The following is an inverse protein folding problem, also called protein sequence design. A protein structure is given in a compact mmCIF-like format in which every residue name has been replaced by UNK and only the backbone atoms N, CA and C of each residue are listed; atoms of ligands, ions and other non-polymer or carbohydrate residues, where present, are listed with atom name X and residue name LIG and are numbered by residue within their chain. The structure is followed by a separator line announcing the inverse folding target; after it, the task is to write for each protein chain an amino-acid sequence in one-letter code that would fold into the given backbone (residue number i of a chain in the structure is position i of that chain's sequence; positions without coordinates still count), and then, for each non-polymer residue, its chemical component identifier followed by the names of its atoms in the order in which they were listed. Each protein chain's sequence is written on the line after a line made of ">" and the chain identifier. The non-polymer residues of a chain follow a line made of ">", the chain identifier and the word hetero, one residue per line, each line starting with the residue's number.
data_IF_030460247004
#
_entry.id   IF_030460247004
#
_cell.length_a   1.000
_cell.length_b   1.000
_cell.length_c   1.000
_cell.angle_alpha   90.00
_cell.angle_beta   90.00
_cell.angle_gamma   90.00
#
_symmetry.space_group_name_H-M   'P 1'
#
loop_
_entity.id
_entity.type
_entity.pdbx_description
1 polymer ?
#
# COMPACT_ATOMS: atom_id res chain seq x y z
N UNK A 1 13.57 -24.79 14.96
CA UNK A 1 13.57 -23.34 15.90
C UNK A 1 13.43 -22.48 14.93
N UNK A 2 12.12 -21.25 14.78
CA UNK A 2 11.92 -20.22 13.91
C UNK A 2 11.38 -19.23 14.76
N UNK A 3 12.49 -18.17 14.92
CA UNK A 3 11.67 -16.81 15.64
C UNK A 3 12.11 -15.68 14.78
N UNK A 4 10.48 -14.58 14.73
CA UNK A 4 10.47 -13.84 13.55
C UNK A 4 10.11 -12.46 13.73
N UNK A 5 10.67 -11.64 14.02
CA UNK A 5 10.01 -10.25 14.19
C UNK A 5 10.07 -9.41 13.25
N UNK A 6 8.98 -8.48 13.41
CA UNK A 6 8.28 -7.72 12.50
C UNK A 6 8.31 -6.07 12.76
N UNK A 7 9.26 -5.33 11.92
CA UNK A 7 8.73 -3.90 12.45
C UNK A 7 7.75 -3.32 10.98
N UNK A 8 6.29 -3.25 11.51
CA UNK A 8 5.36 -2.89 10.72
C UNK A 8 5.45 -1.23 10.86
N UNK A 9 4.74 -0.23 9.79
CA UNK A 9 4.34 0.55 10.15
C UNK A 9 3.21 0.90 11.03
N UNK A 10 2.66 2.02 11.78
CA UNK A 10 1.42 2.36 12.73
C UNK A 10 0.55 1.76 11.77
N UNK A 11 -0.63 1.64 12.67
CA UNK A 11 -2.05 1.10 12.04
C UNK A 11 -2.46 2.56 11.10
N UNK A 12 -2.18 3.73 11.51
CA UNK A 12 -2.89 4.54 10.82
C UNK A 12 -1.83 4.99 9.67
N UNK A 13 -0.69 4.64 9.82
CA UNK A 13 0.18 4.89 8.97
C UNK A 13 -0.24 5.54 6.96
N UNK A 14 0.13 6.58 6.70
CA UNK A 14 -0.11 6.54 5.43
C UNK A 14 0.74 6.00 4.54
N UNK A 15 0.92 5.00 3.62
CA UNK A 15 2.07 4.52 2.73
C UNK A 15 1.77 4.83 1.41
N UNK A 16 2.56 5.48 0.87
CA UNK A 16 2.65 5.71 -0.59
C UNK A 16 4.26 5.53 -1.76
N UNK A 17 4.69 5.73 -2.56
CA UNK A 17 5.99 5.80 -3.39
C UNK A 17 6.69 7.33 -2.96
N UNK A 18 7.55 7.24 -2.23
CA UNK A 18 8.61 8.37 -2.11
C UNK A 18 8.60 9.39 -3.16
N UNK A 19 8.53 10.70 -3.36
CA UNK A 19 8.38 11.31 -4.23
C UNK A 19 9.58 11.50 -5.13
N UNK A 20 10.57 11.40 -4.68
CA UNK A 20 12.21 11.40 -4.84
C UNK A 20 12.88 10.21 -6.18
N UNK A 21 12.01 8.82 -5.38
CA UNK A 21 11.69 7.70 -6.71
C UNK A 21 11.01 8.01 -7.74
N UNK A 22 9.98 8.58 -7.58
CA UNK A 22 8.89 8.26 -8.41
C UNK A 22 8.99 9.43 -9.60
N UNK A 23 9.96 10.71 -9.29
CA UNK A 23 10.41 11.43 -10.14
C UNK A 23 11.62 11.21 -11.19
N UNK A 24 12.73 9.96 -10.77
CA UNK A 24 13.52 9.27 -11.37
C UNK A 24 13.27 8.45 -12.52
N UNK A 25 11.98 8.13 -12.24
CA UNK A 25 11.66 6.97 -12.89
C UNK A 25 10.51 7.51 -13.99
N UNK A 26 10.72 6.73 -15.49
CA UNK A 26 9.76 7.50 -16.25
C UNK A 26 8.24 7.64 -16.32
N UNK A 27 8.01 8.68 -16.77
CA UNK A 27 6.19 8.80 -16.41
C UNK A 27 5.06 7.87 -16.48
N UNK A 28 5.88 6.36 -17.29
CA UNK A 28 5.11 5.37 -16.38
C UNK A 28 4.84 4.75 -15.50
N UNK A 29 5.60 5.09 -14.52
CA UNK A 29 5.82 4.37 -12.93
C UNK A 29 5.14 5.42 -12.39
N UNK A 30 4.58 6.50 -12.24
CA UNK A 30 3.70 7.48 -11.77
C UNK A 30 2.77 7.02 -11.26
N UNK A 31 2.13 5.65 -11.63
CA UNK A 31 0.58 5.48 -11.00
C UNK A 31 0.74 3.82 -10.69
N UNK A 32 1.99 3.19 -10.36
CA UNK A 32 1.99 1.53 -10.47
C UNK A 32 2.07 1.64 -9.30
N UNK A 33 1.65 2.37 -8.29
CA UNK A 33 1.61 1.53 -6.82
C UNK A 33 1.23 2.56 -6.06
N UNK A 34 -0.73 2.27 -5.38
CA UNK A 34 -1.13 3.31 -4.41
C UNK A 34 -0.65 3.97 -3.23
N UNK A 35 -1.70 4.66 -3.06
CA UNK A 35 -1.76 5.45 -1.29
C UNK A 35 -2.57 4.95 -0.48
N UNK A 36 -2.45 4.69 0.24
CA UNK A 36 -3.47 3.77 1.25
C UNK A 36 -3.02 4.09 2.74
N UNK A 37 -3.97 3.77 3.62
CA UNK A 37 -3.76 3.63 4.88
C UNK A 37 -3.09 2.11 5.63
N UNK A 38 -2.49 2.02 6.24
CA UNK A 38 -1.42 0.85 6.45
C UNK A 38 -2.84 -0.18 7.48
N UNK A 39 -3.30 0.05 8.19
CA UNK A 39 -4.79 -0.73 8.62
C UNK A 39 -5.37 -1.26 7.61
N UNK A 40 -5.67 -0.74 6.39
CA UNK A 40 -6.62 -0.85 5.21
C UNK A 40 -5.91 -1.94 4.69
N UNK A 41 -4.77 -2.14 4.49
CA UNK A 41 -3.87 -3.08 3.21
C UNK A 41 -3.43 -4.27 4.56
N UNK A 42 -3.51 -4.11 5.89
CA UNK A 42 -3.65 -5.46 6.85
C UNK A 42 -4.81 -6.03 6.72
N UNK A 43 -5.98 -5.22 7.17
CA UNK A 43 -7.55 -5.94 6.85
C UNK A 43 -7.35 -6.76 5.65
N UNK A 44 -6.90 -6.41 4.11
CA UNK A 44 -7.01 -7.02 3.28
C UNK A 44 -5.96 -8.23 2.89
N UNK A 45 -4.99 -7.88 3.03
CA UNK A 45 -3.67 -9.00 2.88
C UNK A 45 -3.77 -10.34 4.33
N UNK A 46 -4.61 -9.88 5.27
CA UNK A 46 -5.04 -11.08 6.27
C UNK A 46 -5.92 -12.52 5.81
N UNK A 47 -6.72 -11.80 4.63
CA UNK A 47 -7.71 -12.79 4.12
C UNK A 47 -7.25 -13.17 2.88
N UNK A 48 -6.41 -12.29 2.21
CA UNK A 48 -5.39 -12.99 0.70
C UNK A 48 -4.00 -12.94 0.82
N UNK A 49 -3.58 -13.47 2.00
CA UNK A 49 -2.75 -13.69 2.57
C UNK A 49 -1.68 -14.71 1.62
N UNK A 50 -1.90 -16.16 1.55
CA UNK A 50 -1.71 -17.04 0.45
C UNK A 50 -2.05 -16.78 -0.51
N UNK A 51 -2.66 -15.85 -1.07
CA UNK A 51 -2.93 -15.06 -2.86
C UNK A 51 -1.98 -14.97 -3.37
N UNK A 52 -1.97 -14.29 -4.57
CA UNK A 52 -1.30 -13.49 -5.70
C UNK A 52 -0.99 -11.89 -5.06
N UNK A 53 0.25 -11.32 -5.13
CA UNK A 53 -0.26 -10.09 -4.22
C UNK A 53 -0.38 -9.01 -5.27
N UNK A 54 -0.06 -8.99 -6.78
CA UNK A 54 -0.58 -7.61 -7.15
C UNK A 54 -2.14 -7.18 -7.05
N UNK A 55 -2.96 -8.39 -6.81
CA UNK A 55 -4.10 -7.51 -6.58
C UNK A 55 -4.60 -7.26 -5.42
N UNK A 56 -3.93 -6.90 -4.34
CA UNK A 56 -3.89 -6.81 -3.10
C UNK A 56 -3.74 -4.64 -3.62
N UNK A 57 -2.69 -4.54 -4.65
CA UNK A 57 -2.10 -3.26 -4.70
C UNK A 57 -3.27 -2.67 -5.35
N UNK A 58 -3.84 -3.38 -6.84
CA UNK A 58 -4.68 -2.60 -7.36
C UNK A 58 -6.33 -2.42 -6.42
N UNK A 59 -6.35 -3.30 -5.30
CA UNK A 59 -7.32 -3.50 -4.66
C UNK A 59 -7.50 -1.82 -3.69
N UNK A 60 -6.20 -1.72 -3.42
CA UNK A 60 -5.86 -0.14 -2.21
C UNK A 60 -5.87 0.64 -3.70
N UNK A 61 -5.58 0.66 -4.86
CA UNK A 61 -5.78 1.72 -5.99
C UNK A 61 -7.26 2.19 -6.13
N UNK A 62 -7.73 1.30 -6.04
CA UNK A 62 -9.32 1.31 -6.56
C UNK A 62 -9.67 2.09 -5.36
N UNK A 63 -9.88 2.01 -4.09
CA UNK A 63 -10.29 2.30 -2.93
C UNK A 63 -9.42 4.34 -3.00
N UNK A 64 -8.33 4.32 -3.12
CA UNK A 64 -8.12 5.32 -3.14
C UNK A 64 -9.15 6.20 -4.09
N UNK A 65 -9.62 6.33 -5.30
CA UNK A 65 -10.47 6.60 -6.64
C UNK A 65 -11.61 6.95 -6.00
N UNK A 66 -12.25 5.91 -4.60
CA UNK A 66 -13.32 6.28 -4.46
C UNK A 66 -13.94 6.46 -3.04
N UNK A 67 -13.32 7.04 -1.93
CA UNK A 67 -13.22 7.52 -0.97
C UNK A 67 -11.48 8.94 -0.86
N UNK A 68 -12.21 10.37 -0.81
CA UNK A 68 -11.24 11.15 -0.63
C UNK A 68 -10.44 11.01 0.62
N UNK A 69 -9.23 10.46 0.82
CA UNK A 69 -8.39 10.40 1.91
C UNK A 69 -8.19 11.43 3.20
N UNK A 70 -9.14 11.91 3.91
CA UNK A 70 -8.82 12.96 4.67
C UNK A 70 -7.60 13.47 4.86
N UNK A 71 -6.86 14.51 4.01
CA UNK A 71 -5.93 15.28 4.24
C UNK A 71 -6.10 16.12 5.65
N UNK A 72 -5.31 15.67 6.93
CA UNK A 72 -5.06 16.47 8.18
C UNK A 72 -4.76 17.50 8.20
#
# INVERSE_FOLDING_TARGET
>A
MSIASFYNPGGDAVIHPAPALVEKEAEENKQLYPKFVFEDYMKLYAGLKFQAKEPRFEAMKARETTVPIATA
#
